data_IF_940431839331
#
_entry.id   IF_940431839331
#
_cell.length_a   1.000
_cell.length_b   1.000
_cell.length_c   1.000
_cell.angle_alpha   90.00
_cell.angle_beta   90.00
_cell.angle_gamma   90.00
#
_symmetry.space_group_name_H-M   'P 1'
#
loop_
_entity.id
_entity.type
_entity.pdbx_description
1 polymer ?
#
# COMPACT_ATOMS: atom_id res chain seq x y z
N UNK A 1 -11.82 -12.56 21.72
CA UNK A 1 -11.18 -11.80 20.92
C UNK A 1 -10.18 -11.90 19.91
N UNK A 2 -10.45 -11.87 18.39
CA UNK A 2 -9.03 -12.25 17.97
C UNK A 2 -9.38 -10.61 17.49
N UNK A 3 -7.64 -10.47 17.68
CA UNK A 3 -7.25 -8.78 17.60
C UNK A 3 -7.59 -9.08 15.40
N UNK A 4 -8.28 -8.17 15.18
CA UNK A 4 -7.99 -8.42 13.70
C UNK A 4 -7.28 -6.97 13.37
N UNK A 5 -6.38 -7.05 12.23
CA UNK A 5 -5.38 -6.07 12.01
C UNK A 5 -6.26 -5.53 10.51
N UNK A 6 -6.25 -4.51 10.66
CA UNK A 6 -6.51 -3.82 8.94
C UNK A 6 -5.31 -3.24 8.72
N UNK A 7 -5.21 -2.97 7.31
CA UNK A 7 -4.21 -1.74 6.70
C UNK A 7 -4.60 -1.22 5.31
N UNK A 8 -3.72 0.20 5.33
CA UNK A 8 -4.55 1.03 4.59
C UNK A 8 -2.92 1.06 3.98
N UNK A 9 -2.70 1.06 2.36
CA UNK A 9 -1.84 0.85 1.93
C UNK A 9 -1.61 1.65 0.50
N UNK A 10 -0.32 2.08 0.08
CA UNK A 10 0.01 2.68 -1.36
C UNK A 10 0.74 1.33 -2.25
N UNK A 11 -0.03 1.03 -3.46
CA UNK A 11 1.11 0.24 -4.57
C UNK A 11 1.20 1.41 -5.12
N UNK A 12 2.48 1.13 -6.09
CA UNK A 12 2.73 1.76 -7.21
C UNK A 12 3.18 0.79 -8.43
N UNK A 13 3.52 1.86 -9.66
CA UNK A 13 4.76 0.36 -10.93
C UNK A 13 5.79 0.58 -10.52
N UNK A 14 6.47 0.33 -11.03
CA UNK A 14 8.13 0.20 -10.95
C UNK A 14 8.77 1.70 -11.49
N UNK A 15 7.66 2.47 -12.30
CA UNK A 15 8.36 3.58 -12.69
C UNK A 15 7.65 4.71 -11.60
N UNK A 16 7.08 4.09 -10.35
CA UNK A 16 6.76 5.00 -9.33
C UNK A 16 5.83 6.07 -9.47
N UNK A 17 4.90 6.17 -10.73
CA UNK A 17 4.35 6.83 -11.52
C UNK A 17 2.70 6.86 -11.14
N UNK A 18 2.27 5.42 -10.99
CA UNK A 18 0.60 4.90 -10.83
C UNK A 18 0.50 5.16 -9.28
N UNK A 19 -0.33 5.72 -8.73
CA UNK A 19 -0.56 5.22 -6.96
C UNK A 19 -2.01 4.84 -6.61
N UNK A 20 -2.16 3.35 -6.21
CA UNK A 20 -3.19 3.22 -5.93
C UNK A 20 -3.27 3.15 -4.50
N UNK A 21 -4.19 3.26 -4.16
CA UNK A 21 -4.28 3.24 -2.05
C UNK A 21 -6.07 2.67 -2.59
N UNK A 22 -5.77 1.25 -1.10
CA UNK A 22 -6.64 0.36 -0.72
C UNK A 22 -6.76 0.24 0.79
N UNK A 23 -7.44 -0.53 1.14
CA UNK A 23 -7.67 -1.38 2.15
C UNK A 23 -7.56 -2.88 2.44
N UNK A 24 -6.94 -3.91 3.31
CA UNK A 24 -7.08 -4.72 3.42
C UNK A 24 -6.96 -5.46 4.66
N UNK A 25 -7.41 -6.62 5.56
CA UNK A 25 -7.10 -7.15 6.53
C UNK A 25 -5.97 -8.02 6.39
N UNK A 26 -5.23 -8.84 5.27
CA UNK A 26 -4.31 -9.11 4.81
C UNK A 26 -3.14 -8.58 3.98
N UNK A 27 -2.12 -8.26 4.23
CA UNK A 27 -1.50 -7.05 3.55
C UNK A 27 -0.40 -8.18 2.63
N UNK A 28 -0.32 -9.37 3.20
CA UNK A 28 0.97 -9.74 2.71
C UNK A 28 -0.13 -10.42 1.20
N UNK A 29 -1.00 -11.17 1.67
CA UNK A 29 -1.97 -11.89 0.39
C UNK A 29 -2.21 -10.80 -0.59
N UNK A 30 -2.88 -9.29 0.04
CA UNK A 30 -2.73 -9.01 -1.11
C UNK A 30 -1.77 -8.27 -2.12
N UNK A 31 -0.81 -8.23 -1.32
CA UNK A 31 0.72 -7.95 -2.69
C UNK A 31 1.09 -9.33 -3.15
N UNK A 32 0.47 -10.43 -2.71
CA UNK A 32 0.83 -11.42 -3.70
C UNK A 32 -0.08 -11.47 -4.67
N UNK A 33 -1.93 -11.30 -4.68
CA UNK A 33 -2.52 -11.11 -5.84
C UNK A 33 -1.84 -10.49 -7.11
N UNK A 34 -1.30 -8.75 -6.06
CA UNK A 34 -1.36 -7.99 -7.03
C UNK A 34 0.28 -8.38 -7.82
N UNK A 35 0.94 -9.00 -7.55
CA UNK A 35 2.17 -9.47 -8.03
C UNK A 35 2.18 -10.16 -8.97
N UNK A 36 1.40 -11.69 -8.13
CA UNK A 36 0.92 -12.62 -9.45
C UNK A 36 -0.55 -12.00 -10.33
N UNK A 37 -0.58 -10.73 -10.49
CA UNK A 37 -1.63 -10.21 -11.27
C UNK A 37 -3.44 -11.35 -11.43
N UNK A 38 -3.92 -11.73 -10.13
CA UNK A 38 -4.60 -12.85 -10.05
C UNK A 38 -6.10 -11.99 -10.10
N UNK A 39 -6.06 -10.76 -10.07
CA UNK A 39 -7.37 -9.82 -9.97
C UNK A 39 -6.96 -9.10 -11.45
N UNK A 40 -7.95 -9.38 -12.13
CA UNK A 40 -8.26 -8.22 -13.72
C UNK A 40 -8.51 -7.10 -13.16
N UNK A 41 -8.16 -5.71 -13.57
CA UNK A 41 -8.39 -4.53 -13.29
C UNK A 41 -7.16 -3.37 -13.55
N UNK A 42 -7.77 -1.96 -13.23
CA UNK A 42 -6.81 -0.91 -13.11
C UNK A 42 -5.48 -1.73 -13.10
N UNK A 43 -5.02 -2.22 -11.76
CA UNK A 43 -3.96 -2.50 -11.18
C UNK A 43 -2.87 -3.64 -12.00
N UNK A 44 -3.82 -4.64 -12.40
CA UNK A 44 -3.43 -5.29 -13.61
C UNK A 44 -2.98 -4.54 -14.56
N UNK A 45 -3.87 -3.49 -15.12
CA UNK A 45 -3.13 -2.75 -16.36
C UNK A 45 -2.42 -1.68 -16.64
N UNK A 46 -1.93 -1.17 -15.30
CA UNK A 46 -0.82 0.09 -14.96
C UNK A 46 -0.15 -1.21 -14.45
N UNK A 47 0.38 -2.50 -14.33
CA UNK A 47 1.29 -3.05 -13.15
C UNK A 47 2.01 -2.71 -11.80
N UNK A 48 0.65 -2.47 -11.50
CA UNK A 48 0.96 -1.71 -9.92
C UNK A 48 0.91 -3.14 -8.76
N UNK A 49 2.05 -2.97 -8.81
CA UNK A 49 2.71 -4.34 -8.13
C UNK A 49 3.43 -4.16 -6.45
N UNK A 50 4.20 -2.87 -6.87
CA UNK A 50 5.42 -2.40 -5.87
C UNK A 50 4.57 -1.76 -4.19
N UNK A 51 4.90 -2.11 -3.32
CA UNK A 51 4.16 -1.91 -1.86
C UNK A 51 5.21 -1.18 -1.45
N UNK A 52 4.93 0.48 -1.44
CA UNK A 52 5.59 1.06 -1.05
C UNK A 52 4.96 2.33 0.47
N UNK A 53 4.01 2.10 1.10
CA UNK A 53 3.35 2.26 1.90
C UNK A 53 2.31 1.61 2.87
N UNK A 54 2.16 1.55 3.95
CA UNK A 54 1.49 1.25 4.66
C UNK A 54 1.23 1.35 5.87
N UNK A 55 -0.01 1.51 6.53
CA UNK A 55 -0.18 2.16 8.25
C UNK A 55 -1.25 0.99 8.56
N UNK A 56 -1.30 0.21 10.12
CA UNK A 56 -1.65 -0.95 10.29
C UNK A 56 -2.94 0.16 11.57
N UNK A 57 -4.10 -0.74 11.44
CA UNK A 57 -5.39 0.07 12.47
C UNK A 57 -5.98 -1.49 13.21
N UNK A 58 -6.35 -1.38 14.00
CA UNK A 58 -7.44 -2.44 15.39
C UNK A 58 -8.91 -2.77 14.81
N UNK A 59 -8.90 -1.06 14.14
CA UNK A 59 -10.42 -0.87 14.30
C UNK A 59 -10.22 -0.85 12.24
N UNK A 60 -11.79 -1.67 11.82
CA UNK A 60 -11.82 -1.26 10.49
C UNK A 60 -12.17 0.32 9.86
N UNK A 61 -13.03 0.96 10.93
CA UNK A 61 -13.40 1.97 10.39
C UNK A 61 -12.37 3.20 10.12
N UNK A 62 -11.62 2.73 11.25
CA UNK A 62 -9.99 3.92 11.24
C UNK A 62 -9.19 3.64 9.98
N UNK A 63 -9.21 2.51 9.38
CA UNK A 63 -8.67 2.26 8.18
C UNK A 63 -9.30 2.74 6.84
N UNK A 64 -10.51 2.63 6.71
CA UNK A 64 -11.30 3.42 5.78
C UNK A 64 -11.47 4.74 6.27
N UNK A 65 -11.87 5.24 7.31
CA UNK A 65 -11.44 6.55 7.50
C UNK A 65 -9.88 7.22 6.85
N UNK A 66 -8.83 6.57 6.47
CA UNK A 66 -7.54 7.38 6.54
C UNK A 66 -7.58 6.97 4.69
N UNK A 67 -8.35 5.30 4.72
CA UNK A 67 -7.83 5.58 3.33
C UNK A 67 -9.30 7.00 2.41
N UNK A 68 -10.20 6.97 2.45
CA UNK A 68 -10.60 8.09 1.96
C UNK A 68 -9.76 9.16 2.10
N UNK A 69 -9.34 9.30 3.16
CA UNK A 69 -8.40 10.68 3.43
C UNK A 69 -6.94 11.03 2.49
N UNK A 70 -6.63 9.65 2.52
CA UNK A 70 -5.36 9.27 1.65
C UNK A 70 -5.93 9.56 -0.03
N UNK A 71 -6.74 9.08 -0.19
CA UNK A 71 -7.32 8.98 -1.92
C UNK A 71 -7.84 10.13 -2.32
N UNK A 72 -8.27 11.29 -1.27
CA UNK A 72 -8.34 12.98 -1.32
C UNK A 72 -7.47 13.79 -1.50
N UNK A 73 -6.10 13.43 -1.04
CA UNK A 73 -4.69 13.81 -1.17
C UNK A 73 -4.36 14.23 -2.69
N UNK A 74 -3.83 15.23 -2.72
CA UNK A 74 -2.89 16.00 -4.00
C UNK A 74 -1.98 14.70 -4.35
N UNK A 75 -1.14 14.57 -5.50
CA UNK A 75 -0.42 13.93 -5.83
C UNK A 75 1.06 14.24 -5.16
N UNK A 76 1.30 15.40 -5.20
CA UNK A 76 2.14 15.46 -4.34
C UNK A 76 2.29 15.51 -2.60
N UNK A 77 1.18 15.52 -2.19
CA UNK A 77 0.94 15.01 -0.42
C UNK A 77 1.19 13.49 -0.36
N UNK A 78 0.16 12.48 -2.02
CA UNK A 78 0.92 11.71 -1.40
C UNK A 78 2.30 11.12 -1.52
N UNK A 79 2.79 11.61 -2.33
CA UNK A 79 4.64 11.66 -2.33
C UNK A 79 5.08 11.96 -1.18
N UNK A 80 4.69 12.62 -0.46
CA UNK A 80 5.65 13.44 0.59
C UNK A 80 5.09 12.38 1.87
N UNK A 81 3.99 11.64 1.82
CA UNK A 81 3.34 10.68 2.98
C UNK A 81 4.25 9.44 2.67
N UNK A 82 4.42 8.90 0.76
CA UNK A 82 5.76 8.18 0.89
C UNK A 82 6.80 8.19 1.85
N UNK A 83 7.48 9.39 0.31
CA UNK A 83 8.74 10.22 1.13
C UNK A 83 8.99 9.72 2.59
N UNK A 84 8.16 10.79 3.66
CA UNK A 84 7.96 10.32 5.08
C UNK A 84 8.66 9.03 5.74
N UNK A 85 8.09 8.23 4.88
CA UNK A 85 7.68 6.63 5.41
C UNK A 85 8.83 5.83 4.55
N UNK A 86 8.67 5.67 3.91
CA UNK A 86 9.92 4.89 2.39
C UNK A 86 10.35 6.09 1.61
N UNK A 87 11.81 6.75 1.92
CA UNK A 87 12.26 7.63 1.17
C UNK A 87 12.96 7.14 0.16
N UNK A 88 13.60 5.87 -0.41
CA UNK A 88 14.07 5.17 -1.25
C UNK A 88 12.98 4.48 -2.32
N UNK A 89 11.51 4.36 -1.59
CA UNK A 89 10.61 3.88 -2.27
C UNK A 89 10.62 2.54 -2.93
N UNK A 90 11.46 1.64 -1.96
CA UNK A 90 11.63 0.51 -1.46
C UNK A 90 10.34 -0.09 -1.68
N UNK A 91 10.34 -1.74 -2.69
CA UNK A 91 9.15 -2.43 -2.40
C UNK A 91 9.06 -3.37 -1.14
N UNK A 92 8.41 -2.46 -0.27
CA UNK A 92 8.40 -3.28 0.89
C UNK A 92 8.09 -5.05 0.89
N UNK A 93 7.22 -5.39 0.02
CA UNK A 93 6.94 -6.89 -0.04
C UNK A 93 7.49 -7.46 -1.21
N UNK A 94 9.07 -7.28 -1.71
CA UNK A 94 10.00 -7.80 -2.66
C UNK A 94 10.25 -9.28 -2.22
N UNK A 95 10.26 -9.28 -1.65
CA UNK A 95 10.45 -11.39 -1.12
C UNK A 95 9.14 -12.01 -0.34
N UNK A 96 8.05 -11.48 -0.75
CA UNK A 96 6.53 -11.83 -0.20
C UNK A 96 6.46 -12.14 1.23
N UNK A 97 7.37 -10.94 2.30
CA UNK A 97 7.30 -10.59 3.74
C UNK A 97 7.47 -9.52 3.74
N UNK A 98 6.02 -8.61 4.74
CA UNK A 98 6.18 -7.41 4.65
C UNK A 98 7.44 -6.52 5.45
N UNK A 99 8.01 -5.68 5.15
CA UNK A 99 9.15 -5.39 5.58
C UNK A 99 8.65 -4.00 5.95
N UNK A 100 9.48 -3.71 7.28
CA UNK A 100 9.21 -2.39 7.68
C UNK A 100 10.12 -1.06 6.78
N UNK A 101 10.23 -0.01 6.31
CA UNK A 101 11.66 0.46 5.96
C UNK A 101 12.50 1.53 6.94
N UNK A 102 13.65 0.77 6.99
CA UNK A 102 14.46 1.20 7.22
C UNK A 102 14.31 2.82 7.47
N UNK A 103 14.44 2.88 8.89
CA UNK A 103 14.58 4.49 9.49
C UNK A 103 16.20 4.70 9.36
N UNK A 104 16.15 5.82 7.77
CA UNK A 104 17.62 6.36 8.03
C UNK A 104 17.49 7.12 9.21
#
# INVERSE_FOLDING_TARGET
MRLHLYYVYILTNAYNNVLYTGVTNDLERRCFEHKNKMIKGFTYKYNVDKLVYYEQFEHIELAIAREKQIKGYSRIKKRELINKFNSAWIDLCADGIIKAPEKQ
#
